data_IF_561594750377
#
_entry.id   IF_561594750377
#
_cell.length_a   1.000
_cell.length_b   1.000
_cell.length_c   1.000
_cell.angle_alpha   90.00
_cell.angle_beta   90.00
_cell.angle_gamma   90.00
#
_symmetry.space_group_name_H-M   'P 1'
#
loop_
_entity.id
_entity.type
_entity.pdbx_description
1 polymer ?
#
# COMPACT_ATOMS: atom_id res chain seq x y z
N UNK A 1 -0.31 19.12 31.76
CA UNK A 1 -0.14 20.31 31.54
C UNK A 1 -2.00 20.79 31.49
N UNK A 2 -2.89 20.10 30.64
CA UNK A 2 -4.10 20.05 30.49
C UNK A 2 -4.93 19.48 31.33
N UNK A 3 -4.46 18.55 31.73
CA UNK A 3 -5.30 17.89 33.51
C UNK A 3 -4.86 18.69 34.67
N UNK A 4 -3.48 19.49 33.99
CA UNK A 4 -3.67 20.55 35.65
C UNK A 4 -3.94 21.98 35.42
N UNK A 5 -5.00 22.32 34.47
CA UNK A 5 -5.91 23.06 34.05
C UNK A 5 -5.30 24.44 33.22
N UNK A 6 -3.91 23.68 32.47
CA UNK A 6 -3.13 25.11 32.05
C UNK A 6 -3.61 24.42 30.32
N UNK A 7 -3.93 25.17 29.71
CA UNK A 7 -4.15 25.54 28.33
C UNK A 7 -3.02 25.32 27.28
N UNK A 8 -1.83 24.30 26.51
CA UNK A 8 -1.31 24.07 26.12
C UNK A 8 -1.16 24.44 24.67
N UNK A 9 -1.55 25.54 24.26
CA UNK A 9 -1.75 26.66 22.91
C UNK A 9 -1.12 26.09 21.70
N UNK A 10 -0.08 26.34 22.41
CA UNK A 10 1.72 25.95 21.80
C UNK A 10 1.89 24.92 21.26
N UNK A 11 2.08 23.94 21.80
CA UNK A 11 2.19 22.22 21.70
C UNK A 11 0.71 21.95 21.07
N UNK A 12 -0.22 22.42 21.03
CA UNK A 12 -1.46 22.02 20.01
C UNK A 12 -1.47 22.93 18.48
N UNK A 13 -0.58 24.21 18.48
CA UNK A 13 -0.22 24.25 17.27
C UNK A 13 1.02 23.93 16.17
N UNK A 14 2.25 23.34 17.48
CA UNK A 14 3.03 23.05 16.83
C UNK A 14 2.48 21.16 17.05
N UNK A 15 1.93 20.79 16.91
CA UNK A 15 1.13 19.29 16.75
C UNK A 15 0.23 19.19 15.75
N UNK A 16 -0.48 20.71 15.24
CA UNK A 16 -1.38 20.72 14.15
C UNK A 16 -0.28 20.92 12.98
N UNK A 17 0.68 21.79 12.88
CA UNK A 17 1.74 21.91 12.23
C UNK A 17 2.17 20.44 11.49
N UNK A 18 2.62 19.55 12.53
CA UNK A 18 3.36 18.49 12.08
C UNK A 18 2.21 17.62 11.56
N UNK A 19 0.54 17.26 11.61
CA UNK A 19 0.18 17.32 11.03
C UNK A 19 -0.04 17.11 9.74
N UNK A 20 0.05 18.38 9.62
CA UNK A 20 -0.61 18.88 8.08
C UNK A 20 1.00 18.76 7.32
N UNK A 21 2.00 18.73 7.53
CA UNK A 21 3.30 18.17 7.08
C UNK A 21 3.53 16.33 6.68
N UNK A 22 2.43 15.68 7.61
CA UNK A 22 2.46 14.13 7.16
C UNK A 22 1.53 13.83 6.13
N UNK A 23 0.37 15.51 6.28
CA UNK A 23 -0.68 14.78 5.34
C UNK A 23 -0.10 15.34 3.92
N UNK A 24 0.89 16.21 3.56
CA UNK A 24 1.10 16.41 2.37
C UNK A 24 2.02 14.74 1.87
N UNK A 25 2.71 14.09 2.68
CA UNK A 25 3.38 13.27 2.89
C UNK A 25 2.56 11.56 2.05
N UNK A 26 1.27 11.56 3.45
CA UNK A 26 0.38 10.44 3.26
C UNK A 26 -0.49 10.81 4.02
N UNK A 27 -1.70 10.19 3.42
CA UNK A 27 -3.32 10.26 4.05
C UNK A 27 -3.44 10.34 5.47
N UNK A 28 -4.00 11.21 5.97
CA UNK A 28 -3.60 10.86 7.51
C UNK A 28 -5.63 11.34 7.82
N UNK A 29 -5.51 10.36 9.02
CA UNK A 29 -6.68 11.13 9.74
C UNK A 29 -6.57 10.76 11.24
N UNK A 30 -7.23 12.05 11.47
CA UNK A 30 -7.20 12.29 12.95
C UNK A 30 -8.10 12.01 13.53
N UNK A 31 -8.49 11.94 14.82
CA UNK A 31 -9.34 11.00 15.96
C UNK A 31 -9.06 12.21 17.25
N UNK A 32 -10.38 13.33 17.33
CA UNK A 32 -9.83 13.15 18.76
C UNK A 32 -11.56 13.18 19.56
N UNK A 33 -11.37 12.78 20.93
CA UNK A 33 -12.21 12.54 21.97
C UNK A 33 -11.88 12.99 22.82
N UNK A 34 -13.05 13.46 23.47
CA UNK A 34 -12.99 14.04 24.82
C UNK A 34 -13.12 13.24 25.87
N UNK A 35 -12.32 12.96 27.20
CA UNK A 35 -12.25 12.05 28.05
C UNK A 35 -13.62 12.11 28.89
N UNK A 36 -14.55 11.52 29.07
CA UNK A 36 -15.85 11.86 29.94
C UNK A 36 -15.18 11.10 31.50
N UNK A 37 -15.92 11.45 32.45
CA UNK A 37 -16.12 10.48 33.71
C UNK A 37 -16.78 9.85 33.55
N UNK A 38 -16.00 8.18 33.98
CA UNK A 38 -16.84 6.80 34.02
C UNK A 38 -17.84 6.57 35.13
N UNK A 39 -18.10 7.65 35.98
CA UNK A 39 -19.52 7.50 36.58
C UNK A 39 -20.24 8.71 36.22
N UNK A 40 -19.74 9.32 35.71
CA UNK A 40 -20.99 10.42 34.76
C UNK A 40 -20.30 10.91 33.99
N UNK A 41 -21.25 10.27 32.42
CA UNK A 41 -20.98 10.44 31.43
C UNK A 41 -21.00 11.96 30.42
N UNK A 42 -21.59 12.78 31.45
CA UNK A 42 -21.77 14.25 30.80
C UNK A 42 -20.55 14.93 31.73
N UNK A 43 -20.08 14.96 32.34
CA UNK A 43 -18.69 15.60 32.88
C UNK A 43 -17.41 15.05 32.29
N UNK A 44 -17.08 16.33 31.63
CA UNK A 44 -15.66 16.11 30.55
C UNK A 44 -15.11 16.37 32.02
N UNK A 45 -13.69 15.60 31.98
CA UNK A 45 -12.27 15.52 32.44
C UNK A 45 -11.48 16.58 32.53
N UNK A 46 -10.95 17.14 31.27
CA UNK A 46 -10.51 18.05 30.59
C UNK A 46 -9.41 17.41 29.77
N UNK A 47 -9.57 16.17 29.72
CA UNK A 47 -8.57 15.29 28.83
C UNK A 47 -9.13 15.01 27.33
N UNK A 48 -8.23 15.29 26.54
CA UNK A 48 -8.49 14.32 25.37
C UNK A 48 -7.70 13.48 25.05
N UNK A 49 -8.42 12.41 24.31
CA UNK A 49 -7.76 10.96 23.40
C UNK A 49 -6.80 11.60 21.79
N UNK A 50 -6.24 11.65 21.67
CA UNK A 50 -5.76 12.02 19.96
C UNK A 50 -5.04 10.89 19.38
N UNK A 51 -6.05 10.12 18.53
CA UNK A 51 -5.25 9.14 17.39
C UNK A 51 -5.01 9.81 16.05
N UNK A 52 -3.66 9.38 15.67
CA UNK A 52 -3.15 10.00 14.35
C UNK A 52 -3.41 8.74 13.50
N UNK A 53 -3.72 8.14 12.36
CA UNK A 53 -4.24 7.34 11.40
C UNK A 53 -3.43 7.13 10.12
N UNK A 54 -2.90 6.32 9.48
CA UNK A 54 -2.39 6.21 8.24
C UNK A 54 -2.64 5.26 7.45
N UNK A 55 -2.99 4.96 6.02
CA UNK A 55 -3.35 4.23 5.99
C UNK A 55 -4.73 3.05 6.09
N UNK A 56 -5.07 3.82 7.05
CA UNK A 56 -6.16 2.68 8.04
C UNK A 56 -5.78 2.28 9.45
N UNK A 57 -4.53 2.06 9.63
CA UNK A 57 -3.60 1.77 10.67
C UNK A 57 -3.00 2.99 11.80
N UNK A 58 -3.21 2.41 13.01
CA UNK A 58 -2.92 3.72 13.78
C UNK A 58 -0.92 3.80 13.54
N UNK A 59 -0.63 5.25 13.96
CA UNK A 59 0.52 5.62 13.66
C UNK A 59 0.59 6.53 15.08
N UNK A 60 -0.38 6.99 15.56
CA UNK A 60 -0.18 7.39 17.31
C UNK A 60 -1.17 7.29 17.82
N UNK A 61 -1.33 7.07 19.19
CA UNK A 61 -2.39 6.93 19.94
C UNK A 61 -2.28 7.06 21.29
N UNK A 62 -2.58 8.41 21.32
CA UNK A 62 -2.44 9.11 22.84
C UNK A 62 -0.81 9.23 23.19
N UNK A 63 -0.26 8.20 23.79
CA UNK A 63 0.99 8.33 24.23
C UNK A 63 1.79 7.17 23.52
N UNK A 64 1.05 6.67 22.95
CA UNK A 64 1.77 5.06 22.00
C UNK A 64 2.06 5.55 20.84
N UNK A 65 3.15 5.26 19.83
CA UNK A 65 3.44 5.43 18.51
C UNK A 65 4.15 4.26 17.55
N UNK A 66 3.61 4.20 16.62
CA UNK A 66 4.09 3.07 15.99
C UNK A 66 5.24 3.93 14.75
N UNK A 67 5.57 3.08 14.08
CA UNK A 67 6.80 3.38 13.38
C UNK A 67 6.79 2.75 11.70
N UNK A 68 7.33 3.33 10.55
CA UNK A 68 7.25 2.75 9.38
C UNK A 68 8.97 2.29 9.63
N UNK A 69 9.31 1.08 8.98
CA UNK A 69 10.72 0.93 8.56
C UNK A 69 10.77 0.54 6.99
N UNK A 70 12.01 0.14 6.77
CA UNK A 70 12.22 -0.34 5.56
C UNK A 70 13.05 -1.81 5.52
N UNK A 71 12.59 -2.74 4.82
CA UNK A 71 12.47 -3.99 4.76
C UNK A 71 13.03 -4.56 3.35
N UNK A 72 14.26 -4.95 3.33
CA UNK A 72 14.77 -5.55 1.66
C UNK A 72 13.93 -6.22 1.13
N UNK A 73 13.46 -6.08 -0.10
CA UNK A 73 12.71 -6.58 -1.32
C UNK A 73 13.24 -7.92 -1.13
N UNK A 74 12.83 -9.49 -0.74
CA UNK A 74 13.34 -10.75 -1.20
C UNK A 74 13.31 -10.59 -2.93
N UNK A 75 12.49 -10.08 -3.83
CA UNK A 75 12.37 -10.21 -5.41
C UNK A 75 11.94 -8.57 -6.07
N UNK A 76 12.39 -8.17 -7.20
CA UNK A 76 11.87 -7.51 -7.93
C UNK A 76 10.69 -7.22 -8.60
N UNK A 77 10.21 -6.59 -8.41
CA UNK A 77 8.56 -6.14 -8.46
C UNK A 77 8.45 -5.60 -10.19
N UNK A 78 9.20 -5.00 -11.01
CA UNK A 78 9.93 -4.72 -12.21
C UNK A 78 10.90 -5.23 -12.75
N UNK A 79 11.35 -5.57 -13.93
CA UNK A 79 12.49 -6.30 -14.28
C UNK A 79 13.80 -4.95 -14.51
N UNK A 80 13.24 -4.02 -14.70
CA UNK A 80 14.01 -2.74 -14.79
C UNK A 80 14.48 -2.35 -13.28
N UNK A 81 14.02 -2.80 -12.39
CA UNK A 81 14.36 -2.56 -10.80
C UNK A 81 15.70 -2.64 -10.38
N UNK A 82 16.41 -2.19 -9.79
CA UNK A 82 17.91 -2.11 -9.28
C UNK A 82 17.35 -3.48 -7.84
N UNK A 83 18.26 -4.43 -7.80
CA UNK A 83 18.29 -5.34 -6.95
C UNK A 83 18.18 -4.93 -5.32
N UNK A 84 18.11 -5.50 -4.20
CA UNK A 84 17.93 -4.89 -3.17
C UNK A 84 17.10 -3.42 -2.67
N UNK A 85 16.02 -3.29 -3.56
CA UNK A 85 14.91 -2.47 -3.01
C UNK A 85 14.30 -2.54 -2.04
N UNK A 86 13.74 -1.64 -1.45
CA UNK A 86 13.41 -1.53 0.14
C UNK A 86 11.87 -0.93 -0.39
N UNK A 87 10.82 -2.30 0.61
CA UNK A 87 9.42 -1.62 0.86
C UNK A 87 9.34 -1.58 2.52
N UNK A 88 8.36 -0.56 2.72
CA UNK A 88 7.97 0.34 3.97
C UNK A 88 7.40 -1.15 4.26
N UNK A 89 7.63 -1.27 6.16
CA UNK A 89 7.05 -1.98 6.70
C UNK A 89 6.66 -1.51 8.47
N UNK A 90 6.00 -1.75 8.83
CA UNK A 90 5.31 -1.70 10.45
C UNK A 90 6.25 -2.02 11.26
N UNK A 91 6.96 -1.18 11.99
CA UNK A 91 8.17 -1.46 12.94
C UNK A 91 7.23 -2.60 13.73
N UNK A 92 6.31 -2.54 14.23
CA UNK A 92 5.44 -2.99 15.47
C UNK A 92 5.36 -4.79 14.95
N UNK A 93 5.03 -4.73 13.95
CA UNK A 93 4.42 -5.83 13.33
C UNK A 93 4.95 -6.50 12.42
N UNK A 94 6.52 -5.71 11.59
CA UNK A 94 6.60 -6.35 10.24
C UNK A 94 5.47 -6.48 9.11
N UNK A 95 4.40 -5.92 9.26
CA UNK A 95 3.27 -6.44 8.48
C UNK A 95 3.97 -5.23 7.32
N UNK A 96 3.57 -5.71 5.64
CA UNK A 96 3.94 -4.57 4.70
C UNK A 96 3.07 -3.38 4.90
N UNK A 97 3.10 -2.18 4.56
CA UNK A 97 2.65 -0.95 4.45
C UNK A 97 2.73 -0.61 3.12
N UNK A 98 1.69 -0.90 2.31
CA UNK A 98 1.06 -0.85 0.86
C UNK A 98 1.17 0.53 0.80
N UNK A 99 2.60 1.27 -0.08
CA UNK A 99 2.56 2.86 -0.18
C UNK A 99 1.39 3.02 -1.64
N UNK A 100 1.16 2.15 -2.52
CA UNK A 100 0.48 2.28 -3.67
C UNK A 100 -0.71 1.61 -3.74
N UNK A 101 -1.66 1.69 -2.56
CA UNK A 101 -2.73 1.10 -2.17
C UNK A 101 -4.05 2.19 -2.70
N UNK A 102 -5.13 1.47 -3.49
CA UNK A 102 -5.98 2.81 -3.85
C UNK A 102 -6.39 3.95 -3.14
N UNK A 103 -6.28 3.84 -1.83
CA UNK A 103 -7.08 4.49 -0.50
C UNK A 103 -5.75 5.76 -0.53
N UNK A 104 -3.97 5.20 -0.63
CA UNK A 104 -2.93 6.14 -0.88
C UNK A 104 -3.60 7.24 -1.98
N UNK A 105 -2.49 8.60 -1.27
CA UNK A 105 -1.89 9.50 -1.88
C UNK A 105 -0.95 10.35 -1.56
N UNK A 106 -0.34 11.41 -2.03
CA UNK A 106 0.66 12.07 -1.42
C UNK A 106 1.63 12.19 -1.92
N UNK A 107 3.19 12.75 -1.22
CA UNK A 107 4.18 12.60 -2.11
C UNK A 107 4.86 11.16 -1.69
N UNK A 108 4.97 10.98 -0.68
CA UNK A 108 4.78 9.00 -0.25
C UNK A 108 4.65 8.33 -1.60
N UNK A 109 3.55 7.95 -2.25
CA UNK A 109 3.00 7.41 -3.41
C UNK A 109 3.29 7.59 -4.33
N UNK A 110 3.76 9.33 -5.18
CA UNK A 110 4.34 9.36 -6.38
C UNK A 110 5.95 8.96 -6.14
N UNK A 111 6.58 9.24 -5.06
CA UNK A 111 7.66 8.62 -5.17
C UNK A 111 8.28 7.06 -5.04
N UNK A 112 7.22 6.14 -4.77
CA UNK A 112 6.82 4.63 -5.09
C UNK A 112 6.29 4.57 -6.40
N UNK A 113 5.96 5.13 -6.91
CA UNK A 113 5.57 4.99 -8.48
C UNK A 113 6.48 5.47 -9.50
N UNK A 114 7.56 6.91 -9.03
CA UNK A 114 8.47 7.32 -9.44
C UNK A 114 9.86 5.92 -9.97
N UNK A 115 9.88 5.31 -8.50
CA UNK A 115 11.17 4.11 -8.49
C UNK A 115 10.62 2.91 -8.81
N UNK A 116 9.09 2.95 -8.71
CA UNK A 116 8.99 1.19 -9.11
C UNK A 116 8.25 1.27 -10.46
N UNK A 117 8.61 2.39 -11.61
CA UNK A 117 7.60 2.81 -12.54
C UNK A 117 6.50 2.72 -12.58
N UNK A 118 5.58 2.85 -13.39
CA UNK A 118 4.07 3.14 -13.85
C UNK A 118 3.33 2.21 -13.28
N UNK A 119 3.24 1.55 -12.48
CA UNK A 119 2.63 0.23 -11.25
C UNK A 119 0.69 -0.13 -12.49
N UNK A 120 0.30 0.82 -13.05
CA UNK A 120 -0.73 0.88 -13.56
C UNK A 120 -0.24 0.24 -15.42
N UNK A 121 0.78 0.72 -15.78
CA UNK A 121 1.40 -0.14 -16.89
C UNK A 121 1.88 -1.24 -16.90
N UNK A 122 2.58 -1.77 -15.61
CA UNK A 122 3.36 -2.74 -15.58
C UNK A 122 2.21 -3.78 -14.73
N UNK A 123 1.79 -5.21 -15.36
CA UNK A 123 1.21 -5.85 -14.77
C UNK A 123 2.39 -6.79 -14.16
N UNK A 124 1.92 -6.84 -12.37
CA UNK A 124 2.59 -7.47 -11.60
C UNK A 124 1.23 -8.30 -10.75
N UNK A 125 1.69 -9.28 -10.00
CA UNK A 125 0.93 -10.53 -9.17
C UNK A 125 1.71 -11.58 -9.19
N UNK A 126 1.00 -12.48 -8.20
CA UNK A 126 1.35 -13.88 -7.87
C UNK A 126 0.81 -15.27 -9.01
N UNK A 127 2.44 -15.35 -9.48
CA UNK A 127 2.30 -16.48 -10.74
C UNK A 127 2.37 -17.76 -10.28
N UNK A 128 1.55 -18.61 -10.87
CA UNK A 128 1.16 -19.68 -10.57
C UNK A 128 0.90 -20.64 -11.99
N UNK A 129 1.77 -21.73 -11.67
CA UNK A 129 2.02 -22.76 -13.08
C UNK A 129 1.13 -23.34 -13.31
N UNK A 130 0.18 -22.97 -14.74
CA UNK A 130 -0.73 -23.72 -15.20
C UNK A 130 -0.86 -25.06 -15.73
N UNK A 131 0.20 -24.71 -16.75
CA UNK A 131 0.67 -26.52 -17.05
C UNK A 131 2.20 -25.95 -17.59
N UNK A 132 2.67 -27.02 -18.96
CA UNK A 132 3.96 -26.64 -19.03
C UNK A 132 4.86 -25.34 -19.62
N UNK A 133 3.54 -24.86 -20.93
CA UNK A 133 3.41 -23.83 -21.31
C UNK A 133 2.42 -22.33 -21.04
N UNK A 134 1.47 -22.95 -20.05
CA UNK A 134 0.69 -21.87 -19.33
C UNK A 134 0.95 -21.45 -17.79
N UNK A 135 0.63 -20.11 -17.61
CA UNK A 135 0.55 -19.36 -16.44
C UNK A 135 -0.63 -18.17 -16.13
N UNK A 136 -0.63 -18.74 -14.67
CA UNK A 136 -1.66 -17.91 -14.48
C UNK A 136 -1.04 -16.62 -13.28
N UNK A 137 -1.29 -15.61 -13.34
CA UNK A 137 -1.39 -14.19 -12.57
C UNK A 137 -2.62 -14.44 -11.93
N UNK A 138 -2.15 -14.23 -10.45
CA UNK A 138 -3.92 -13.79 -9.55
C UNK A 138 -3.65 -12.92 -8.70
N UNK A 139 -4.12 -12.10 -8.14
CA UNK A 139 -3.73 -10.99 -7.38
C UNK A 139 -2.79 -9.93 -7.74
N UNK A 140 -3.65 -9.82 -9.52
CA UNK A 140 -2.74 -8.72 -10.34
C UNK A 140 -3.41 -7.15 -9.73
N UNK A 141 -2.15 -6.03 -10.00
CA UNK A 141 -2.62 -4.57 -9.80
C UNK A 141 -3.64 -4.26 -11.05
N UNK A 142 -3.68 -4.71 -12.19
CA UNK A 142 -4.18 -3.92 -12.92
C UNK A 142 -5.77 -5.04 -13.21
N UNK A 143 -6.93 -4.43 -12.35
CA UNK A 143 -8.43 -5.28 -12.24
C UNK A 143 -9.03 -4.95 -13.07
N UNK A 144 -8.89 -3.81 -13.56
CA UNK A 144 -9.77 -2.98 -14.45
C UNK A 144 -9.55 -2.90 -16.26
N UNK A 145 -10.56 -3.95 -17.28
CA UNK A 145 -10.12 -4.18 -18.02
C UNK A 145 -10.16 -2.93 -19.07
N UNK A 146 -10.16 -1.84 -18.88
CA UNK A 146 -10.79 -0.88 -19.32
C UNK A 146 -9.15 0.02 -19.21
N UNK A 147 -8.39 -0.07 -18.16
CA UNK A 147 -7.21 -0.16 -18.02
C UNK A 147 -5.97 -0.83 -18.42
N UNK A 148 -6.28 -1.96 -19.10
CA UNK A 148 -5.34 -2.65 -19.14
C UNK A 148 -4.50 -2.44 -20.90
N UNK A 149 -3.66 -2.06 -20.21
CA UNK A 149 -3.05 -1.59 -22.10
C UNK A 149 -1.91 -2.71 -22.86
N UNK A 150 -2.46 -4.04 -22.87
CA UNK A 150 -1.52 -5.23 -23.29
C UNK A 150 -1.66 -5.53 -24.40
N UNK A 151 -0.87 -6.10 -25.55
CA UNK A 151 -0.84 -6.64 -26.96
C UNK A 151 -1.14 -7.64 -26.39
N UNK A 152 -2.08 -8.60 -27.42
CA UNK A 152 -2.44 -9.60 -27.47
C UNK A 152 -1.81 -10.64 -27.65
N UNK A 153 0.52 -10.56 -27.76
CA UNK A 153 1.05 -11.16 -28.00
C UNK A 153 2.20 -10.02 -27.61
N UNK A 154 3.56 -10.99 -26.88
CA UNK A 154 4.31 -10.19 -26.34
C UNK A 154 5.33 -10.91 -25.44
N UNK A 155 5.64 -10.00 -24.56
CA UNK A 155 6.72 -11.01 -23.98
C UNK A 155 6.43 -10.48 -22.36
N UNK A 156 6.95 -11.49 -21.67
CA UNK A 156 6.90 -11.08 -20.14
C UNK A 156 8.02 -11.78 -19.57
N UNK A 157 7.89 -11.47 -18.24
CA UNK A 157 9.56 -11.60 -17.37
C UNK A 157 9.04 -12.92 -16.23
N UNK A 158 9.79 -13.72 -15.90
CA UNK A 158 9.38 -14.44 -14.81
C UNK A 158 10.15 -15.04 -13.85
N UNK A 159 10.67 -14.76 -12.78
CA UNK A 159 12.37 -15.00 -12.55
C UNK A 159 13.53 -14.84 -13.31
N UNK A 160 13.60 -13.55 -13.56
CA UNK A 160 14.43 -12.67 -14.52
C UNK A 160 14.91 -13.54 -15.77
N UNK A 161 13.75 -14.51 -16.36
CA UNK A 161 13.69 -14.90 -17.38
C UNK A 161 12.42 -14.32 -18.24
N UNK A 162 12.87 -14.14 -19.94
CA UNK A 162 12.01 -13.70 -20.51
C UNK A 162 11.40 -14.87 -21.02
N UNK A 163 9.99 -14.86 -21.24
CA UNK A 163 9.10 -15.76 -21.90
C UNK A 163 8.28 -14.73 -22.89
N UNK A 164 7.88 -15.43 -24.33
CA UNK A 164 7.07 -14.92 -25.07
C UNK A 164 5.68 -15.42 -24.91
N UNK A 165 4.65 -14.87 -25.17
CA UNK A 165 3.22 -15.26 -25.28
C UNK A 165 2.62 -14.85 -26.12
N UNK A 166 1.97 -16.10 -26.89
CA UNK A 166 0.98 -15.61 -28.04
C UNK A 166 -0.29 -15.48 -28.18
N UNK A 167 -0.64 -15.66 -26.93
CA UNK A 167 -2.30 -15.01 -26.13
C UNK A 167 -2.40 -15.29 -25.00
N UNK A 168 -3.09 -14.51 -24.36
CA UNK A 168 -3.64 -14.49 -23.04
C UNK A 168 -5.00 -14.44 -22.72
N UNK A 169 -5.84 -14.82 -21.62
CA UNK A 169 -6.99 -14.44 -21.22
C UNK A 169 -7.53 -14.15 -19.88
N UNK A 170 -8.45 -13.44 -19.77
CA UNK A 170 -9.03 -12.82 -18.30
C UNK A 170 -9.93 -13.58 -17.89
N UNK A 171 -10.13 -13.70 -16.87
CA UNK A 171 -11.40 -14.22 -15.94
C UNK A 171 -11.95 -12.83 -15.21
N UNK A 172 -12.89 -12.48 -15.22
CA UNK A 172 -13.18 -11.62 -14.63
C UNK A 172 -14.47 -11.72 -13.15
N UNK A 173 -14.86 -11.07 -12.20
CA UNK A 173 -15.59 -11.50 -11.46
C UNK A 173 -16.84 -10.78 -11.63
N UNK A 174 -17.80 -10.96 -10.88
CA UNK A 174 -19.44 -10.64 -10.97
C UNK A 174 -19.81 -8.66 -11.19
N UNK A 175 -18.46 -8.39 -11.24
CA UNK A 175 -18.18 -6.70 -10.95
C UNK A 175 -17.58 -5.85 -12.09
N UNK A 176 -17.11 -7.26 -12.95
CA UNK A 176 -15.99 -6.61 -14.26
C UNK A 176 -15.20 -6.90 -13.75
N UNK A 177 -14.50 -6.82 -12.26
CA UNK A 177 -13.06 -7.10 -12.38
C UNK A 177 -12.38 -7.88 -12.56
N UNK A 178 -10.96 -7.30 -12.81
CA UNK A 178 -10.76 -8.74 -13.74
C UNK A 178 -9.79 -9.39 -12.08
N UNK A 179 -9.16 -11.15 -12.17
CA UNK A 179 -9.60 -11.79 -11.40
C UNK A 179 -7.94 -12.74 -11.66
N UNK A 180 -8.13 -12.79 -12.59
CA UNK A 180 -6.41 -13.69 -13.05
C UNK A 180 -6.23 -13.22 -14.53
N UNK A 181 -5.02 -13.23 -14.52
CA UNK A 181 -4.67 -13.53 -16.72
C UNK A 181 -4.20 -14.73 -16.23
N UNK A 182 -4.52 -15.45 -17.64
CA UNK A 182 -3.58 -16.76 -17.95
C UNK A 182 -3.03 -16.23 -19.65
N UNK A 183 -1.52 -16.68 -19.25
CA UNK A 183 -0.53 -16.63 -20.37
C UNK A 183 -0.22 -18.35 -21.14
N UNK A 184 -0.16 -18.11 -22.16
CA UNK A 184 0.00 -18.89 -22.90
C UNK A 184 1.26 -18.93 -23.70
N UNK A 185 2.29 -19.57 -23.10
CA UNK A 185 3.65 -18.87 -23.81
C UNK A 185 4.25 -20.04 -24.57
N UNK A 186 5.42 -19.28 -25.27
CA UNK A 186 6.06 -20.30 -26.33
C UNK A 186 7.00 -21.48 -26.26
N UNK A 187 7.47 -21.36 -24.99
CA UNK A 187 8.24 -21.87 -23.73
C UNK A 187 8.03 -22.54 -22.49
N UNK A 188 8.40 -23.79 -22.24
CA UNK A 188 7.57 -24.00 -21.01
C UNK A 188 8.46 -23.30 -20.02
N UNK A 189 7.44 -23.39 -18.69
CA UNK A 189 8.09 -22.63 -17.38
C UNK A 189 9.19 -23.51 -16.55
N UNK A 190 10.64 -22.85 -16.86
CA UNK A 190 11.33 -23.11 -16.00
C UNK A 190 11.30 -22.85 -14.71
N UNK A 191 11.24 -23.63 -13.68
CA UNK A 191 11.21 -23.51 -12.07
C UNK A 191 12.87 -22.93 -11.68
#
# INVERSE_FOLDING_TARGET
IEMEGGHANELRDQRATLVDELSKIVPTKIEEKKVTNSNYEDQYTGATYYTVKINGQTLVDNYEYNALACKSRDYKYNQSDVEGLYDLVWASTGASFDATATNMSGELRAMFEIRDGNNSENLTGRVTKTSSTSMTITGANITDIDKMNMPASGSIWVNNKQYFYDSFECETDADGNITSYTFDLNKPLTT
#
